data_IF_558286789529
#
_entry.id   IF_558286789529
#
_cell.length_a   1.000
_cell.length_b   1.000
_cell.length_c   1.000
_cell.angle_alpha   90.00
_cell.angle_beta   90.00
_cell.angle_gamma   90.00
#
_symmetry.space_group_name_H-M   'P 1'
#
loop_
_entity.id
_entity.type
_entity.pdbx_description
1 polymer ?
#
# COMPACT_ATOMS: atom_id res chain seq x y z
N UNK A 1 80.16 59.44 -24.40
CA UNK A 1 80.03 60.47 -23.00
C UNK A 1 78.93 58.86 -22.23
N UNK A 2 79.85 59.05 -21.15
CA UNK A 2 79.76 58.16 -20.24
C UNK A 2 78.51 58.41 -19.37
N UNK A 3 77.86 57.76 -18.75
CA UNK A 3 76.77 57.07 -17.10
C UNK A 3 75.78 56.48 -17.17
N UNK A 4 76.02 55.38 -16.95
CA UNK A 4 75.49 54.65 -15.13
C UNK A 4 74.04 54.37 -15.44
N UNK A 5 73.94 53.63 -15.06
CA UNK A 5 73.50 52.58 -13.56
C UNK A 5 72.00 52.87 -13.18
N UNK A 6 71.30 51.70 -12.95
CA UNK A 6 70.67 51.26 -11.46
C UNK A 6 69.17 51.64 -11.47
N UNK A 7 68.01 51.61 -11.65
CA UNK A 7 67.36 50.89 -10.11
C UNK A 7 65.65 50.47 -10.34
N UNK A 8 65.69 48.97 -10.49
CA UNK A 8 64.63 48.17 -10.10
C UNK A 8 63.37 49.53 -9.36
N UNK A 9 62.30 48.45 -9.62
CA UNK A 9 61.05 48.54 -9.21
C UNK A 9 59.88 47.99 -9.71
N UNK A 10 59.01 46.96 -9.24
CA UNK A 10 58.20 46.37 -9.69
C UNK A 10 56.37 46.90 -9.28
N UNK A 11 55.72 47.15 -10.23
CA UNK A 11 54.09 46.92 -10.22
C UNK A 11 53.38 46.36 -11.31
N UNK A 12 52.79 45.31 -10.73
CA UNK A 12 52.00 44.58 -11.08
C UNK A 12 50.91 45.22 -12.17
N UNK A 13 50.83 43.67 -13.61
CA UNK A 13 50.01 44.35 -14.20
C UNK A 13 48.33 43.42 -13.76
N UNK A 14 47.65 44.64 -13.32
CA UNK A 14 46.14 44.18 -13.06
C UNK A 14 45.10 43.71 -14.91
N UNK A 15 46.34 41.93 -14.91
CA UNK A 15 45.05 41.49 -15.56
C UNK A 15 43.56 41.21 -15.47
N UNK A 16 42.45 42.20 -15.77
CA UNK A 16 41.06 41.57 -15.62
C UNK A 16 40.87 40.49 -16.07
N UNK A 17 40.60 39.53 -15.62
CA UNK A 17 39.87 38.02 -16.01
C UNK A 17 38.65 38.44 -16.11
N UNK A 18 38.26 38.56 -17.16
CA UNK A 18 36.65 38.56 -18.07
C UNK A 18 36.16 37.00 -17.01
N UNK A 19 36.03 37.19 -16.11
CA UNK A 19 34.90 35.82 -15.31
C UNK A 19 34.01 35.36 -16.42
N UNK A 20 34.42 34.35 -16.87
CA UNK A 20 33.30 33.07 -17.52
C UNK A 20 32.61 32.47 -16.41
N UNK A 21 31.24 33.52 -16.35
CA UNK A 21 30.24 33.27 -15.45
C UNK A 21 29.33 31.33 -16.20
N UNK A 22 30.63 30.61 -15.88
CA UNK A 22 29.91 29.53 -16.52
C UNK A 22 28.51 29.17 -15.40
N UNK A 23 27.11 29.33 -15.90
CA UNK A 23 26.11 29.01 -15.47
C UNK A 23 26.04 27.53 -15.11
N UNK A 24 26.20 26.97 -14.58
CA UNK A 24 26.20 25.58 -14.22
C UNK A 24 24.67 25.18 -15.17
N UNK A 25 23.99 25.38 -16.03
CA UNK A 25 22.53 24.89 -16.22
C UNK A 25 22.89 23.34 -15.22
N UNK A 26 22.48 23.29 -14.53
CA UNK A 26 21.73 21.50 -13.93
C UNK A 26 21.43 21.62 -14.94
N UNK A 27 21.30 20.29 -15.52
CA UNK A 27 20.43 19.68 -16.29
C UNK A 27 19.78 19.26 -15.13
N UNK A 28 18.72 19.41 -14.87
CA UNK A 28 17.55 19.37 -14.72
C UNK A 28 16.79 17.97 -15.17
N UNK A 29 17.40 16.87 -15.24
CA UNK A 29 17.10 15.95 -16.12
C UNK A 29 15.57 15.84 -16.03
N UNK A 30 15.07 16.07 -17.36
CA UNK A 30 13.65 15.85 -17.44
C UNK A 30 12.38 15.08 -16.74
N UNK A 31 11.52 14.59 -16.12
CA UNK A 31 11.26 13.52 -15.26
C UNK A 31 10.66 12.44 -16.44
N UNK A 32 11.03 11.44 -15.92
CA UNK A 32 10.54 10.29 -17.13
C UNK A 32 9.20 10.78 -17.33
N UNK A 33 9.09 9.96 -18.99
CA UNK A 33 7.18 10.28 -18.97
C UNK A 33 6.68 9.28 -18.03
N UNK A 34 5.66 9.57 -17.21
CA UNK A 34 5.32 8.12 -16.66
C UNK A 34 3.23 7.97 -17.56
N UNK A 35 3.01 7.01 -17.91
CA UNK A 35 1.70 6.68 -18.30
C UNK A 35 0.51 6.35 -17.02
N UNK A 36 -0.62 6.54 -16.86
CA UNK A 36 -1.16 6.00 -16.11
C UNK A 36 -1.30 4.61 -16.00
N UNK A 37 -1.28 3.68 -17.48
CA UNK A 37 -0.92 2.31 -17.57
C UNK A 37 0.45 2.02 -16.82
N UNK A 38 1.57 2.41 -16.82
CA UNK A 38 2.56 2.19 -15.55
C UNK A 38 1.86 2.02 -14.06
N UNK A 39 0.90 2.95 -13.59
CA UNK A 39 0.52 2.74 -12.40
C UNK A 39 -0.75 1.90 -12.38
N UNK A 40 -0.90 1.18 -12.90
CA UNK A 40 -1.98 0.20 -12.97
C UNK A 40 -1.38 -1.02 -11.50
N UNK A 41 -2.82 -1.45 -11.29
CA UNK A 41 -2.62 -2.16 -9.69
C UNK A 41 -2.95 -1.58 -8.42
N UNK A 42 -2.92 -2.40 -6.86
CA UNK A 42 -3.14 -2.73 -5.94
C UNK A 42 -1.75 -1.93 -5.40
N UNK A 43 -2.16 -0.89 -4.65
CA UNK A 43 -1.19 -0.14 -3.73
C UNK A 43 -1.56 0.16 -2.30
N UNK A 44 -0.93 -1.09 -1.16
CA UNK A 44 -1.53 -0.92 -0.47
C UNK A 44 -0.54 -0.37 0.32
N UNK A 45 -0.73 0.46 2.20
CA UNK A 45 0.04 1.31 2.66
C UNK A 45 1.60 0.16 3.51
N UNK A 46 2.98 0.88 3.12
CA UNK A 46 3.51 -0.28 3.58
C UNK A 46 4.03 -0.35 4.69
N UNK A 47 3.87 0.49 5.84
CA UNK A 47 4.10 0.33 6.95
C UNK A 47 2.76 -0.66 7.56
N UNK A 48 1.69 -0.73 7.35
CA UNK A 48 0.67 -1.88 7.81
C UNK A 48 0.95 -3.03 7.13
N UNK A 49 1.43 -3.26 5.71
CA UNK A 49 1.43 -4.66 5.48
C UNK A 49 3.11 -5.12 6.09
N UNK A 50 4.04 -4.04 5.98
CA UNK A 50 4.98 -4.46 7.36
C UNK A 50 4.48 -5.34 9.02
N UNK A 51 3.86 -4.36 9.10
CA UNK A 51 3.27 -5.26 10.57
C UNK A 51 2.17 -6.25 10.15
N UNK A 52 1.53 -6.22 8.91
CA UNK A 52 0.51 -7.59 9.04
C UNK A 52 1.90 -8.76 8.77
N UNK A 53 2.54 -8.81 8.10
CA UNK A 53 3.40 -9.69 7.94
C UNK A 53 4.47 -10.11 8.85
N UNK A 54 4.23 -9.05 9.79
CA UNK A 54 5.20 -9.80 10.79
C UNK A 54 4.42 -10.41 12.12
N UNK A 55 3.39 -9.65 12.10
CA UNK A 55 2.00 -10.20 13.58
C UNK A 55 1.53 -11.20 12.87
N UNK A 56 1.22 -11.06 11.79
CA UNK A 56 -0.21 -12.21 10.90
C UNK A 56 -1.38 -11.83 11.31
N UNK A 57 -1.87 -10.81 11.89
CA UNK A 57 -2.57 -10.20 12.46
C UNK A 57 -3.28 -8.65 12.28
N UNK A 58 -3.74 -9.19 11.37
CA UNK A 58 -4.68 -7.43 11.02
C UNK A 58 -4.97 -6.70 11.60
N UNK A 59 -5.84 -6.86 12.81
CA UNK A 59 -6.28 -5.33 13.59
C UNK A 59 -5.24 -5.15 14.65
N UNK A 60 -4.01 -6.17 14.97
CA UNK A 60 -2.61 -5.96 15.42
C UNK A 60 -1.75 -4.63 14.62
N UNK A 61 -2.10 -5.16 13.44
CA UNK A 61 -1.20 -4.38 12.52
C UNK A 61 -2.16 -3.03 12.04
N UNK A 62 -3.37 -2.97 11.86
CA UNK A 62 -3.84 -1.32 11.98
C UNK A 62 -3.37 -1.04 13.26
N UNK A 63 -3.47 -1.40 14.46
CA UNK A 63 -3.04 -0.60 15.26
C UNK A 63 -1.94 0.49 15.29
N UNK A 64 -0.87 -0.04 13.96
CA UNK A 64 0.18 0.24 13.84
C UNK A 64 -0.21 1.54 12.47
N UNK A 65 -0.53 1.04 11.60
CA UNK A 65 -1.00 1.96 10.66
C UNK A 65 -2.50 1.45 10.14
N UNK A 66 -3.08 2.41 9.36
CA UNK A 66 -4.39 1.82 8.35
C UNK A 66 -4.38 0.75 7.23
N UNK A 67 -4.75 0.44 7.23
CA UNK A 67 -5.31 -0.62 5.84
C UNK A 67 -5.30 0.09 4.75
N UNK A 68 -4.15 1.35 4.33
CA UNK A 68 -5.14 2.11 3.54
C UNK A 68 -4.52 1.69 1.83
N UNK A 69 -5.44 1.65 0.94
CA UNK A 69 -5.43 0.69 -0.55
C UNK A 69 -5.88 2.01 -1.46
N UNK A 70 -5.37 1.84 -2.02
CA UNK A 70 -5.16 2.11 -3.53
C UNK A 70 -5.71 1.63 -4.89
N UNK A 71 -6.62 0.82 -5.50
CA UNK A 71 -6.27 0.72 -6.56
C UNK A 71 -6.39 1.59 -8.15
N UNK A 72 -5.73 1.31 -9.19
CA UNK A 72 -5.74 2.37 -10.35
C UNK A 72 -6.15 1.06 -11.26
N UNK A 73 -7.45 0.83 -11.80
CA UNK A 73 -7.65 -0.18 -12.85
C UNK A 73 -7.82 0.04 -13.88
N UNK A 74 -7.99 -0.25 -15.37
CA UNK A 74 -8.04 -0.12 -16.49
C UNK A 74 -9.81 -0.49 -16.53
N UNK A 75 -11.13 0.18 -16.95
CA UNK A 75 -12.26 -0.07 -17.20
C UNK A 75 -13.03 0.30 -18.45
N UNK A 76 -12.63 -0.45 -19.72
CA UNK A 76 -13.31 0.34 -20.88
C UNK A 76 -12.24 1.28 -21.10
N UNK A 77 -12.28 2.68 -21.89
CA UNK A 77 -11.50 3.42 -21.64
C UNK A 77 -11.43 4.63 -20.90
N UNK A 78 -11.51 4.63 -19.12
CA UNK A 78 -11.52 5.12 -18.08
C UNK A 78 -10.66 4.68 -17.40
N UNK A 79 -9.80 4.85 -16.22
CA UNK A 79 -8.75 4.90 -15.32
C UNK A 79 -9.23 5.22 -14.19
N UNK A 80 -10.35 4.50 -13.00
CA UNK A 80 -10.66 4.40 -11.90
C UNK A 80 -9.56 4.70 -11.06
N UNK A 81 -9.65 5.43 -10.32
CA UNK A 81 -8.97 5.68 -8.72
C UNK A 81 -9.92 5.21 -7.44
N UNK A 82 -9.35 3.94 -7.32
CA UNK A 82 -10.02 3.80 -6.00
C UNK A 82 -9.11 3.79 -4.77
N UNK A 83 -9.60 4.65 -3.52
CA UNK A 83 -8.69 4.56 -2.43
C UNK A 83 -9.72 4.40 -1.09
N UNK A 84 -9.31 3.50 0.12
CA UNK A 84 -10.47 3.13 0.70
C UNK A 84 -9.04 3.13 2.28
N UNK A 85 -9.40 3.39 3.47
CA UNK A 85 -9.09 3.00 4.88
C UNK A 85 -9.70 1.87 5.26
N UNK A 86 -10.55 0.91 4.50
CA UNK A 86 -11.44 0.25 4.88
C UNK A 86 -12.37 0.61 5.92
N UNK A 87 -12.37 1.65 5.91
CA UNK A 87 -14.33 2.81 6.73
C UNK A 87 -14.42 3.76 5.94
N UNK A 88 -13.82 4.61 5.21
CA UNK A 88 -13.99 5.71 4.19
C UNK A 88 -13.89 4.63 2.38
N UNK A 89 -14.45 5.16 1.37
CA UNK A 89 -13.89 5.03 0.56
C UNK A 89 -14.34 5.96 -0.61
N UNK A 90 -13.72 6.05 -1.30
CA UNK A 90 -13.78 6.94 -2.67
C UNK A 90 -13.50 6.60 -3.56
N UNK A 91 -13.94 6.87 -5.24
CA UNK A 91 -13.88 6.56 -5.95
C UNK A 91 -13.96 8.21 -7.32
N UNK A 92 -12.49 8.35 -7.76
CA UNK A 92 -12.65 9.03 -8.76
C UNK A 92 -12.10 8.35 -10.54
N UNK A 93 -11.96 9.28 -11.38
CA UNK A 93 -11.39 8.96 -12.49
C UNK A 93 -9.74 9.80 -12.93
N UNK A 94 -9.04 9.08 -13.28
CA UNK A 94 -7.57 9.75 -13.68
C UNK A 94 -8.15 9.79 -14.90
N UNK A 95 -7.28 11.53 -15.30
CA UNK A 95 -7.52 11.89 -16.55
C UNK A 95 -6.19 11.82 -17.22
N UNK A 96 -5.07 12.13 -16.49
CA UNK A 96 -3.99 12.59 -16.71
C UNK A 96 -2.60 12.28 -15.66
N UNK A 97 -1.42 11.39 -16.28
CA UNK A 97 -0.27 11.61 -15.18
C UNK A 97 0.81 13.16 -15.66
N UNK A 98 0.70 13.96 -14.64
CA UNK A 98 1.79 15.06 -15.62
C UNK A 98 3.10 15.43 -14.55
N UNK A 99 4.11 15.57 -14.97
CA UNK A 99 5.43 15.78 -14.38
C UNK A 99 5.68 17.04 -13.70
N UNK A 100 5.83 16.39 -12.27
CA UNK A 100 6.27 17.62 -11.28
C UNK A 100 7.45 18.38 -11.21
N UNK A 101 7.81 19.42 -10.71
CA UNK A 101 8.91 20.19 -11.14
C UNK A 101 10.22 19.46 -10.51
N UNK A 102 10.22 18.70 -9.77
CA UNK A 102 11.46 18.08 -8.90
C UNK A 102 11.51 16.59 -9.23
N UNK A 103 13.13 15.99 -9.37
CA UNK A 103 12.81 14.52 -10.22
C UNK A 103 11.90 13.11 -9.57
N UNK A 104 11.86 12.34 -10.26
CA UNK A 104 10.75 11.42 -10.05
C UNK A 104 9.72 11.57 -9.26
N UNK A 105 9.18 12.86 -9.24
CA UNK A 105 7.74 13.61 -8.66
C UNK A 105 6.92 13.29 -9.56
N UNK A 106 5.68 13.44 -9.47
CA UNK A 106 4.31 13.12 -10.55
C UNK A 106 3.54 13.82 -9.78
N UNK A 107 2.05 14.24 -10.22
CA UNK A 107 0.81 14.47 -10.50
C UNK A 107 -0.11 13.67 -11.10
N UNK A 108 -1.34 12.67 -10.50
CA UNK A 108 -2.56 12.52 -11.01
C UNK A 108 -3.38 13.35 -11.01
N UNK A 109 -4.27 13.84 -12.24
CA UNK A 109 -4.99 14.38 -12.29
C UNK A 109 -6.32 14.02 -12.20
N UNK A 110 -7.20 14.21 -11.31
CA UNK A 110 -8.35 13.15 -10.65
C UNK A 110 -9.59 13.91 -10.86
N UNK A 111 -10.76 13.25 -11.65
CA UNK A 111 -12.53 14.27 -11.42
C UNK A 111 -12.99 13.27 -11.06
N UNK A 112 -14.34 13.91 -10.56
CA UNK A 112 -15.54 12.96 -10.30
C UNK A 112 -15.54 11.89 -10.89
N UNK A 113 -16.08 12.29 -12.11
CA UNK A 113 -16.73 11.31 -13.52
C UNK A 113 -15.75 11.98 -14.85
N UNK A 114 -15.66 10.18 -15.79
CA UNK A 114 -15.13 10.60 -16.78
C UNK A 114 -16.33 11.68 -17.96
N UNK A 115 -15.83 13.34 -17.08
CA UNK A 115 -16.89 14.26 -18.38
C UNK A 115 -15.68 14.98 -18.15
N UNK A 116 -15.52 16.24 -19.59
CA UNK A 116 -15.55 17.86 -19.01
C UNK A 116 -15.42 18.57 -17.57
N UNK A 117 -14.05 18.27 -17.43
CA UNK A 117 -14.04 18.77 -15.72
C UNK A 117 -13.02 20.24 -15.87
N UNK A 118 -13.58 21.57 -15.08
CA UNK A 118 -12.71 22.76 -14.71
C UNK A 118 -11.12 22.29 -14.25
N UNK A 119 -10.32 23.21 -14.42
CA UNK A 119 -9.00 23.23 -13.44
C UNK A 119 -9.27 23.22 -12.13
N UNK A 120 -10.34 23.63 -11.73
CA UNK A 120 -10.92 24.51 -10.27
C UNK A 120 -11.43 22.92 -9.42
N UNK A 121 -12.13 21.86 -10.06
CA UNK A 121 -12.58 21.02 -9.88
C UNK A 121 -11.73 19.68 -9.48
N UNK A 122 -10.97 19.39 -10.47
CA UNK A 122 -9.93 18.39 -10.12
C UNK A 122 -9.16 18.31 -9.37
N UNK A 123 -9.02 17.14 -8.43
CA UNK A 123 -8.15 16.67 -7.47
C UNK A 123 -6.93 16.51 -7.46
N UNK A 124 -5.62 17.25 -6.95
CA UNK A 124 -4.47 16.33 -7.77
C UNK A 124 -3.98 15.44 -6.67
N UNK A 125 -3.59 14.14 -7.01
CA UNK A 125 -2.62 13.34 -5.87
C UNK A 125 -1.28 12.82 -6.30
N UNK A 126 -0.54 14.06 -5.66
CA UNK A 126 1.03 13.63 -5.78
C UNK A 126 1.55 12.38 -5.55
N UNK A 127 3.16 11.55 -6.00
CA UNK A 127 3.22 10.89 -5.81
C UNK A 127 4.76 10.67 -6.53
N UNK A 128 5.78 9.70 -5.58
CA UNK A 128 6.91 10.11 -6.18
C UNK A 128 7.33 8.49 -5.98
N UNK A 129 8.25 8.15 -7.37
CA UNK A 129 8.54 6.88 -7.44
C UNK A 129 9.76 7.14 -8.66
N UNK A 130 10.14 5.55 -8.62
CA UNK A 130 11.17 4.93 -9.74
C UNK A 130 10.65 3.79 -10.01
N UNK A 131 10.80 3.63 -11.48
CA UNK A 131 10.78 2.20 -12.11
C UNK A 131 11.77 1.28 -12.21
N UNK A 132 11.34 0.43 -11.36
CA UNK A 132 12.45 -0.66 -11.30
C UNK A 132 13.05 -0.99 -12.83
N UNK A 133 14.36 -2.34 -12.99
CA UNK A 133 14.89 -2.34 -14.34
C UNK A 133 13.72 -2.88 -15.28
N UNK A 134 12.82 -3.73 -14.55
CA UNK A 134 11.76 -4.50 -15.51
C UNK A 134 10.35 -3.32 -16.48
N UNK A 135 11.01 -1.91 -15.79
CA UNK A 135 9.96 -0.57 -15.84
C UNK A 135 8.87 -0.78 -15.22
N UNK A 136 8.52 -1.59 -14.03
CA UNK A 136 7.37 -1.16 -12.97
C UNK A 136 7.94 -0.35 -11.88
N UNK A 137 6.55 0.07 -11.43
CA UNK A 137 6.88 0.80 -10.35
C UNK A 137 6.49 -0.76 -9.09
N UNK A 138 7.35 -0.41 -8.35
CA UNK A 138 7.26 -1.39 -7.22
C UNK A 138 6.85 -0.70 -5.79
N UNK A 139 7.20 0.04 -5.49
CA UNK A 139 6.87 1.58 -4.98
C UNK A 139 6.84 2.57 -5.15
N UNK A 140 5.64 3.53 -4.49
CA UNK A 140 5.57 4.85 -4.56
C UNK A 140 5.57 5.09 -2.96
N UNK A 141 6.11 6.54 -3.01
CA UNK A 141 5.42 7.50 -1.98
C UNK A 141 4.28 8.25 -2.45
N UNK A 142 2.97 8.35 -1.98
CA UNK A 142 2.17 9.09 -2.22
C UNK A 142 1.34 9.67 -1.58
N UNK A 143 1.20 11.10 -1.74
CA UNK A 143 0.26 12.33 -1.08
C UNK A 143 -1.01 12.11 -0.99
N UNK A 144 -1.81 11.05 -0.68
CA UNK A 144 -3.22 11.01 -0.94
C UNK A 144 -3.81 11.70 0.02
N UNK A 145 -5.31 12.70 -0.70
CA UNK A 145 -5.88 13.87 0.39
C UNK A 145 -7.51 13.48 0.76
N UNK A 146 -7.80 12.02 -0.02
CA UNK A 146 -9.10 11.76 -0.05
C UNK A 146 -9.13 10.99 1.15
N UNK A 147 -8.66 9.96 1.68
CA UNK A 147 -8.84 8.85 2.77
C UNK A 147 -7.34 9.21 3.67
N UNK A 148 -6.46 9.96 3.37
CA UNK A 148 -5.02 10.01 4.23
C UNK A 148 -4.64 11.55 4.52
N UNK A 149 -5.78 12.34 4.15
CA UNK A 149 -5.61 13.78 4.81
C UNK A 149 -4.40 14.58 4.04
N UNK A 150 -4.01 14.11 2.83
CA UNK A 150 -2.93 14.71 2.20
C UNK A 150 -1.47 14.30 3.22
N UNK A 151 -1.22 13.19 3.75
CA UNK A 151 -0.16 13.21 4.33
C UNK A 151 0.60 11.86 3.43
N UNK A 152 2.11 12.03 3.23
CA UNK A 152 3.11 11.41 2.64
C UNK A 152 3.07 9.97 3.04
N UNK A 153 2.79 8.76 2.36
CA UNK A 153 3.19 7.64 2.64
C UNK A 153 3.62 6.85 1.62
N UNK A 154 4.07 5.54 2.42
CA UNK A 154 4.73 4.87 1.32
C UNK A 154 3.72 3.68 0.90
N UNK A 155 3.57 3.29 -0.04
CA UNK A 155 2.73 2.06 -1.10
C UNK A 155 3.58 0.72 -1.78
N UNK A 156 3.43 -0.11 -1.41
CA UNK A 156 3.69 -1.11 -2.12
C UNK A 156 3.24 -1.50 -3.33
N UNK A 157 3.49 -2.09 -4.73
CA UNK A 157 2.15 -2.29 -5.19
C UNK A 157 2.70 -4.34 -5.27
N UNK A 158 1.15 -4.71 -4.51
CA UNK A 158 0.96 -5.70 -3.63
C UNK A 158 0.14 -7.04 -5.07
N UNK A 159 -0.46 -6.14 -6.29
CA UNK A 159 -0.59 -7.01 -7.31
C UNK A 159 -2.01 -7.02 -7.75
N UNK A 160 -2.81 -7.87 -8.62
CA UNK A 160 -4.07 -7.27 -9.11
C UNK A 160 -5.26 -7.42 -7.94
N UNK A 161 -5.35 -8.40 -6.94
CA UNK A 161 -6.24 -8.81 -6.13
C UNK A 161 -5.93 -8.29 -4.75
N UNK A 162 -6.36 -8.33 -3.98
CA UNK A 162 -5.71 -7.49 -2.80
C UNK A 162 -6.37 -9.05 -1.68
N UNK A 163 -7.12 -9.76 -1.75
CA UNK A 163 -7.77 -11.50 -1.25
C UNK A 163 -6.45 -12.42 -1.10
N UNK A 164 -6.06 -12.87 -2.54
CA UNK A 164 -4.87 -13.91 -2.54
C UNK A 164 -3.87 -13.35 -1.44
N UNK A 165 -3.01 -11.81 -1.66
CA UNK A 165 -2.13 -11.37 -0.91
C UNK A 165 -2.42 -11.34 0.78
N UNK A 166 -3.37 -10.81 1.13
CA UNK A 166 -3.71 -10.92 2.45
C UNK A 166 -3.62 -12.22 2.81
N UNK A 167 -4.76 -13.14 2.53
CA UNK A 167 -4.89 -14.37 2.69
C UNK A 167 -3.43 -15.13 2.82
N UNK A 168 -2.55 -15.21 1.94
CA UNK A 168 -1.22 -15.51 1.66
C UNK A 168 -0.18 -15.01 2.85
N UNK A 169 -0.49 -13.82 3.45
CA UNK A 169 0.53 -13.62 4.81
C UNK A 169 -0.25 -14.16 6.15
N UNK A 170 -1.45 -13.53 5.92
CA UNK A 170 -2.33 -14.10 7.94
C UNK A 170 -2.31 -15.61 7.55
N UNK A 171 -3.32 -16.35 7.08
CA UNK A 171 -3.71 -17.37 7.25
C UNK A 171 -3.73 -19.05 6.06
N UNK A 172 -3.23 -18.51 5.00
CA UNK A 172 -3.17 -19.21 3.66
C UNK A 172 -1.90 -20.64 4.40
N UNK A 173 -1.94 -21.50 4.61
CA UNK A 173 -1.43 -22.86 4.57
C UNK A 173 -2.17 -23.84 4.88
N UNK A 174 -1.44 -25.50 4.93
CA UNK A 174 -1.42 -26.24 5.67
C UNK A 174 -1.14 -26.70 6.97
N UNK A 175 -2.38 -27.28 7.64
CA UNK A 175 -1.83 -27.77 9.46
C UNK A 175 -2.20 -28.78 9.68
N UNK A 176 -1.59 -28.69 11.19
CA UNK A 176 -2.49 -30.27 11.28
C UNK A 176 -2.97 -29.43 13.25
N UNK A 177 -4.04 -30.29 13.32
CA UNK A 177 -4.56 -30.10 15.03
C UNK A 177 -3.75 -31.26 16.03
N UNK A 178 -4.07 -31.00 17.04
CA UNK A 178 -3.58 -32.10 17.89
C UNK A 178 -3.98 -33.96 17.95
N UNK A 179 -5.17 -33.69 16.76
CA UNK A 179 -5.14 -35.21 16.48
C UNK A 179 -4.77 -35.78 15.49
N UNK A 180 -4.13 -34.94 14.78
CA UNK A 180 -3.44 -35.10 13.59
C UNK A 180 -4.38 -34.94 12.20
N UNK A 181 -5.36 -34.11 12.50
CA UNK A 181 -6.44 -33.98 11.50
C UNK A 181 -5.79 -32.69 10.57
N UNK A 182 -5.94 -32.97 8.96
CA UNK A 182 -5.34 -31.85 8.45
C UNK A 182 -6.70 -30.75 8.30
N UNK A 183 -5.60 -29.45 8.58
CA UNK A 183 -6.75 -28.17 8.00
C UNK A 183 -6.06 -27.85 7.08
N UNK A 184 -6.68 -26.84 5.71
CA UNK A 184 -6.01 -26.01 5.11
C UNK A 184 -6.58 -24.25 4.98
N UNK A 185 -6.02 -23.73 4.61
CA UNK A 185 -6.61 -22.11 4.33
C UNK A 185 -5.84 -21.95 3.00
N UNK A 186 -6.74 -21.39 1.80
CA UNK A 186 -5.62 -21.10 0.46
C UNK A 186 -5.71 -19.67 0.37
N UNK A 187 -5.06 -19.08 -0.58
CA UNK A 187 -4.62 -17.66 -0.72
C UNK A 187 -5.96 -17.44 -1.65
N UNK A 188 -6.77 -18.03 -2.03
CA UNK A 188 -7.67 -17.83 -3.19
C UNK A 188 -8.67 -17.51 -1.84
N UNK A 189 -8.80 -17.46 -0.69
CA UNK A 189 -10.07 -17.24 0.38
C UNK A 189 -10.95 -18.53 0.16
N UNK A 190 -10.12 -19.90 0.65
CA UNK A 190 -11.02 -21.11 -0.01
C UNK A 190 -10.61 -21.87 1.43
N UNK A 191 -11.22 -22.13 2.68
CA UNK A 191 -11.05 -22.93 3.70
C UNK A 191 -11.30 -24.46 3.41
N UNK A 192 -10.76 -25.51 4.30
CA UNK A 192 -11.35 -26.82 4.46
C UNK A 192 -11.30 -27.41 6.04
N UNK A 193 -11.67 -27.40 6.93
CA UNK A 193 -11.97 -27.60 7.93
C UNK A 193 -12.21 -29.48 7.92
N UNK A 194 -11.40 -30.28 8.91
CA UNK A 194 -12.04 -31.76 9.27
C UNK A 194 -13.62 -32.05 9.48
N UNK A 195 -14.26 -32.87 8.67
CA UNK A 195 -15.57 -33.13 8.81
C UNK A 195 -16.52 -31.87 8.49
N UNK A 196 -15.96 -31.41 7.50
CA UNK A 196 -16.75 -29.85 6.61
C UNK A 196 -16.66 -29.54 5.54
N UNK A 197 -17.85 -29.26 4.93
CA UNK A 197 -17.41 -28.91 3.69
C UNK A 197 -16.57 -27.52 3.23
N UNK A 198 -15.77 -27.47 2.36
CA UNK A 198 -15.18 -26.77 2.28
C UNK A 198 -16.07 -25.36 1.93
N UNK A 199 -15.85 -23.97 2.23
CA UNK A 199 -15.80 -23.21 2.29
C UNK A 199 -15.25 -21.54 2.21
N UNK A 200 -15.80 -20.68 1.89
CA UNK A 200 -14.92 -19.31 1.62
C UNK A 200 -14.88 -18.72 2.75
N UNK A 201 -14.20 -17.89 2.71
CA UNK A 201 -13.52 -17.33 4.20
C UNK A 201 -13.52 -15.55 3.81
N UNK A 202 -13.47 -14.61 4.24
CA UNK A 202 -12.76 -12.88 4.16
C UNK A 202 -11.89 -13.10 5.50
N UNK A 203 -10.67 -12.35 5.24
CA UNK A 203 -10.38 -11.71 6.44
C UNK A 203 -10.72 -10.15 6.89
N UNK A 204 -10.98 -10.13 7.94
CA UNK A 204 -11.01 -8.69 8.85
C UNK A 204 -9.82 -7.92 8.45
N UNK A 205 -9.89 -6.56 8.13
CA UNK A 205 -8.75 -5.94 7.79
C UNK A 205 -8.90 -4.81 9.09
N UNK A 206 -9.74 -4.36 9.71
CA UNK A 206 -10.17 -3.36 10.14
C UNK A 206 -11.27 -3.98 12.04
N UNK A 207 -10.84 -3.78 13.12
CA UNK A 207 -11.08 -3.99 14.36
C UNK A 207 -12.71 -4.04 14.15
N UNK A 208 -12.63 -2.33 14.29
CA UNK A 208 -13.96 -1.66 14.75
C UNK A 208 -14.75 -2.08 15.69
N UNK A 209 -13.59 -2.35 17.29
CA UNK A 209 -14.57 -2.62 18.51
C UNK A 209 -14.46 -4.31 18.15
N UNK A 210 -13.91 -4.71 17.51
CA UNK A 210 -13.72 -6.44 17.70
C UNK A 210 -12.74 -6.84 19.13
N UNK A 211 -13.03 -8.27 19.51
CA UNK A 211 -12.31 -8.46 20.26
C UNK A 211 -11.04 -9.20 20.15
N UNK A 212 -10.58 -9.71 18.86
CA UNK A 212 -9.80 -10.31 18.24
C UNK A 212 -9.53 -10.13 16.61
N UNK A 213 -8.13 -10.55 16.71
CA UNK A 213 -8.80 -11.21 14.60
C UNK A 213 -9.88 -11.89 14.69
N UNK A 214 -10.34 -12.26 12.91
CA UNK A 214 -11.22 -12.89 12.62
C UNK A 214 -11.47 -12.99 11.00
N UNK A 215 -11.57 -14.02 10.77
CA UNK A 215 -12.53 -14.19 9.52
C UNK A 215 -13.87 -14.06 8.92
N UNK A 216 -14.87 -13.84 8.08
CA UNK A 216 -16.13 -13.79 7.87
C UNK A 216 -16.60 -14.84 6.75
N UNK A 217 -17.14 -15.69 6.83
CA UNK A 217 -18.13 -16.88 6.51
C UNK A 217 -19.19 -17.15 5.80
N UNK A 218 -19.66 -17.08 4.57
CA UNK A 218 -21.37 -17.67 4.38
C UNK A 218 -22.03 -18.54 5.66
N UNK A 219 -22.94 -18.31 5.84
CA UNK A 219 -23.61 -19.04 6.77
C UNK A 219 -25.07 -18.76 6.35
N UNK A 220 -25.78 -18.97 5.56
CA UNK A 220 -27.56 -18.91 5.19
C UNK A 220 -28.22 -19.25 6.18
N UNK A 221 -27.74 -19.96 7.34
CA UNK A 221 -28.75 -20.35 8.61
C UNK A 221 -28.52 -19.11 9.32
N UNK A 222 -27.33 -18.55 9.67
CA UNK A 222 -27.68 -17.33 10.45
C UNK A 222 -28.16 -16.52 10.66
N UNK A 223 -28.90 -15.36 11.15
CA UNK A 223 -30.25 -14.23 11.38
C UNK A 223 -28.99 -13.20 10.17
N UNK A 224 -27.67 -13.13 10.22
CA UNK A 224 -26.93 -12.05 9.37
C UNK A 224 -26.37 -12.44 8.15
N UNK A 225 -26.44 -14.07 7.95
CA UNK A 225 -25.91 -14.93 6.80
C UNK A 225 -24.26 -14.87 6.50
N UNK A 226 -23.96 -14.44 7.93
CA UNK A 226 -22.04 -14.77 8.08
C UNK A 226 -22.12 -15.43 9.47
N UNK A 227 -20.88 -16.41 9.68
CA UNK A 227 -20.05 -16.86 10.52
C UNK A 227 -19.03 -16.61 10.96
N UNK A 228 -18.79 -16.23 12.23
CA UNK A 228 -17.51 -15.53 12.55
C UNK A 228 -16.34 -16.75 13.25
N UNK A 229 -14.88 -16.67 12.53
CA UNK A 229 -14.55 -17.52 13.37
C UNK A 229 -12.89 -16.46 13.95
N UNK A 230 -12.66 -16.27 15.22
CA UNK A 230 -11.64 -15.82 15.42
C UNK A 230 -10.29 -16.35 15.19
N UNK A 231 -8.72 -16.03 15.75
CA UNK A 231 -7.99 -16.05 15.46
C UNK A 231 -6.96 -15.81 16.11
N UNK A 232 -5.79 -16.10 16.49
CA UNK A 232 -4.34 -15.61 16.88
C UNK A 232 -3.50 -16.70 16.50
N UNK A 233 -2.14 -16.16 16.73
CA UNK A 233 -1.39 -16.50 16.33
C UNK A 233 -0.30 -16.12 17.45
N UNK A 234 0.58 -17.90 17.86
CA UNK A 234 1.07 -17.51 19.23
C UNK A 234 2.75 -17.48 18.73
N UNK A 235 3.18 -17.07 19.84
CA UNK A 235 4.79 -16.45 19.65
C UNK A 235 5.55 -18.06 19.03
N UNK A 236 5.03 -19.35 19.24
CA UNK A 236 5.67 -20.27 18.61
C UNK A 236 4.96 -20.47 17.23
N UNK A 237 4.46 -19.80 16.72
CA UNK A 237 3.89 -20.18 15.19
C UNK A 237 2.85 -21.08 15.15
N UNK A 238 1.80 -21.52 16.46
CA UNK A 238 0.84 -22.05 16.50
C UNK A 238 -0.57 -21.33 15.90
N UNK A 239 -1.29 -21.35 14.98
CA UNK A 239 -2.26 -20.61 14.90
C UNK A 239 -3.49 -21.25 15.80
N UNK A 240 -4.04 -20.85 16.56
CA UNK A 240 -5.53 -20.87 17.48
C UNK A 240 -6.69 -20.44 16.69
N UNK A 241 -7.36 -21.40 16.92
CA UNK A 241 -8.71 -20.53 16.35
C UNK A 241 -9.94 -20.88 17.37
N UNK A 242 -10.91 -19.78 17.37
CA UNK A 242 -11.75 -18.99 18.27
C UNK A 242 -12.99 -19.09 17.28
N UNK A 243 -14.14 -20.23 18.64
CA UNK A 243 -15.64 -19.56 17.92
C UNK A 243 -16.28 -17.94 18.44
N UNK A 244 -16.43 -17.23 17.55
CA UNK A 244 -16.78 -15.87 17.37
C UNK A 244 -18.40 -15.66 17.32
N UNK A 245 -18.74 -14.75 17.74
CA UNK A 245 -20.39 -13.93 17.67
C UNK A 245 -20.35 -12.75 17.75
N UNK A 246 -21.61 -12.36 17.27
CA UNK A 246 -21.79 -10.88 16.57
C UNK A 246 -22.66 -10.86 18.08
N UNK A 247 -21.86 -9.45 18.70
CA UNK A 247 -23.11 -9.15 20.10
C UNK A 247 -23.07 -7.15 19.98
N UNK A 248 -23.74 -7.05 20.15
CA UNK A 248 -24.01 -5.45 19.81
C UNK A 248 -23.29 -5.20 18.53
N UNK A 249 -23.58 -5.68 17.65
CA UNK A 249 -22.41 -5.29 16.49
C UNK A 249 -21.65 -5.68 16.20
N UNK A 250 -20.64 -5.85 17.49
CA UNK A 250 -19.01 -6.20 17.38
C UNK A 250 -18.76 -8.02 17.39
N UNK A 251 -17.60 -8.22 16.61
CA UNK A 251 -17.19 -9.70 16.84
C UNK A 251 -16.57 -9.94 17.99
N UNK A 252 -17.42 -10.85 18.90
CA UNK A 252 -16.74 -11.35 20.31
C UNK A 252 -15.79 -13.07 19.90
N UNK A 253 -14.56 -12.34 20.34
CA UNK A 253 -14.24 -14.18 20.59
C UNK A 253 -14.62 -14.99 21.75
N UNK A 254 -14.78 -16.33 21.95
CA UNK A 254 -14.82 -16.96 23.01
C UNK A 254 -12.93 -17.06 23.54
N UNK A 255 -13.60 -17.06 25.02
CA UNK A 255 -11.79 -17.15 25.60
C UNK A 255 -10.83 -18.32 25.05
N UNK A 256 -11.63 -19.31 25.29
CA UNK A 256 -10.54 -21.05 24.53
C UNK A 256 -10.71 -20.82 23.20
N UNK A 257 -9.57 -21.44 22.83
CA UNK A 257 -9.47 -21.86 20.98
C UNK A 257 -10.06 -23.45 21.26
N UNK A 258 -11.13 -23.14 20.08
CA UNK A 258 -11.60 -24.52 20.28
C UNK A 258 -10.50 -25.99 18.69
N UNK A 259 -9.57 -25.21 18.43
CA UNK A 259 -8.72 -25.82 17.81
C UNK A 259 -6.86 -25.02 17.57
N UNK A 260 -6.34 -25.88 17.74
CA UNK A 260 -4.78 -25.21 17.54
C UNK A 260 -3.97 -25.89 16.79
N UNK A 261 -3.33 -25.23 15.67
CA UNK A 261 -3.15 -25.60 14.42
C UNK A 261 -1.67 -25.12 14.44
N UNK A 262 -0.52 -26.37 14.26
CA UNK A 262 0.58 -26.47 13.85
C UNK A 262 0.74 -26.41 11.88
N UNK A 263 1.82 -25.54 11.32
CA UNK A 263 1.78 -25.43 10.40
C UNK A 263 2.78 -26.82 9.55
N UNK A 264 2.24 -27.32 8.72
CA UNK A 264 2.68 -28.85 8.07
C UNK A 264 4.18 -28.32 7.34
#
# INVERSE_FOLDING_TARGET
>A
MIFNSLYRKSKLIRILAAGVFMVSMSNVSANERIFIDDLQGIWFEQTYLEALRKTKQPHEAEKKSKPVLIAIKKEGRAYPYFATDMVKATLMIVFDVEPGQKPNTYRLVLGERNAPTSSEDVVYVWFKGKKSSDGQFRNLQIKEPLVMDGKWASYERVGKELGPIINNIVLSGKYRDGQGKKWMFTDAGKASFPDQNPFYYEVSLVGDGATCDYIEVEDLQSLTGLAYYGFNWTKSGVLELFKANLKSGKVQCQSLPFVALTPM
#
